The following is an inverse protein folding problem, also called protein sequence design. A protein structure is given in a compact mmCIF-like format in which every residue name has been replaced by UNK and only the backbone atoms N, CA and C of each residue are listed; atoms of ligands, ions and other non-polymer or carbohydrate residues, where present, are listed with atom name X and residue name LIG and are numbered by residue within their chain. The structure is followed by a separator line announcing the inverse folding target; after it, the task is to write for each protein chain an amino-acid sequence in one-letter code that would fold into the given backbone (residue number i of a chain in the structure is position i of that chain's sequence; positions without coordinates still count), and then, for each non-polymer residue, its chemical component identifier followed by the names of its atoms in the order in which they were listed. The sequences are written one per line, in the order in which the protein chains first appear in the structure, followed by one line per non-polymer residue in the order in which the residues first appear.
data_IF_289878748900
#
_entry.id   IF_289878748900
#
_cell.length_a   1.000
_cell.length_b   1.000
_cell.length_c   1.000
_cell.angle_alpha   90.00
_cell.angle_beta   90.00
_cell.angle_gamma   90.00
#
_symmetry.space_group_name_H-M   'P 1'
#
loop_
_entity.id
_entity.type
_entity.pdbx_description
1 polymer ?
#
# COMPACT_ATOMS: atom_id res chain seq x y z
N UNK A 1 -16.93 -9.62 6.10
CA UNK A 1 -16.85 -7.90 5.46
C UNK A 1 -15.68 -8.20 4.62
N UNK A 2 -15.45 -7.11 3.07
CA UNK A 2 -14.35 -7.06 2.47
C UNK A 2 -14.15 -6.27 1.80
N UNK A 3 -12.99 -5.34 2.45
CA UNK A 3 -12.93 -4.03 1.82
C UNK A 3 -12.59 -4.06 0.48
N UNK A 4 -13.36 -3.18 -0.03
CA UNK A 4 -13.36 -2.96 -1.77
C UNK A 4 -12.11 -1.76 -1.87
N UNK A 5 -12.21 -0.67 -1.61
CA UNK A 5 -11.48 0.41 -1.39
C UNK A 5 -10.98 1.02 -0.17
N UNK A 6 -9.99 1.26 -0.04
CA UNK A 6 -9.61 1.97 1.33
C UNK A 6 -8.68 3.24 0.84
N UNK A 7 -9.22 4.73 1.00
CA UNK A 7 -8.14 6.09 1.17
C UNK A 7 -7.58 6.84 2.20
N UNK A 8 -6.67 6.50 1.85
CA UNK A 8 -5.11 6.85 2.87
C UNK A 8 -5.28 8.26 2.72
N UNK A 9 -4.56 9.46 3.73
CA UNK A 9 -4.16 10.33 3.45
C UNK A 9 -2.15 10.26 3.53
N UNK A 10 -1.93 11.19 2.75
CA UNK A 10 0.05 11.11 2.94
C UNK A 10 0.66 12.48 2.46
N UNK A 11 1.51 12.43 2.78
CA UNK A 11 2.53 14.17 2.59
C UNK A 11 3.52 13.50 1.45
N UNK A 12 3.89 12.41 1.46
CA UNK A 12 4.67 11.86 0.23
C UNK A 12 4.40 10.75 -0.89
N UNK A 13 3.82 11.09 -1.52
CA UNK A 13 3.55 10.11 -2.62
C UNK A 13 4.65 9.45 -2.92
N UNK A 14 5.31 10.20 -3.70
CA UNK A 14 6.76 9.54 -3.84
C UNK A 14 7.58 8.59 -3.46
N UNK A 15 7.63 8.45 -1.85
CA UNK A 15 7.86 7.38 -1.04
C UNK A 15 6.88 6.51 -0.52
N UNK A 16 5.64 6.55 -1.04
CA UNK A 16 4.69 6.10 -0.90
C UNK A 16 4.33 4.86 -2.07
N UNK A 17 5.17 5.44 -3.31
CA UNK A 17 5.11 4.56 -4.90
C UNK A 17 6.49 3.81 -4.54
N UNK A 18 7.54 3.93 -4.26
CA UNK A 18 8.72 3.55 -3.55
C UNK A 18 8.52 2.32 -3.15
N UNK A 19 7.75 3.03 -1.90
CA UNK A 19 8.04 1.57 -0.87
C UNK A 19 6.70 0.41 -1.54
N UNK A 20 5.52 0.82 -1.94
CA UNK A 20 4.40 0.35 -2.27
C UNK A 20 5.15 -0.79 -3.86
N UNK A 21 5.52 0.04 -4.77
CA UNK A 21 5.86 -0.51 -6.04
C UNK A 21 7.28 -1.17 -5.91
N UNK A 22 8.11 -0.89 -5.12
CA UNK A 22 10.01 -1.20 -5.61
C UNK A 22 9.93 -2.49 -4.03
N UNK A 23 9.55 -1.99 -2.99
CA UNK A 23 9.85 -3.18 -1.86
C UNK A 23 8.45 -3.68 -2.08
N UNK A 24 7.00 -3.81 -1.85
CA UNK A 24 6.16 -4.33 -1.40
C UNK A 24 5.22 -5.34 -2.90
N UNK A 25 6.50 -5.02 -4.31
CA UNK A 25 5.65 -5.48 -5.56
C UNK A 25 4.25 -5.03 -6.18
N UNK A 26 4.14 -4.32 -5.28
CA UNK A 26 2.38 -4.24 -5.71
C UNK A 26 2.28 -3.39 -6.92
N UNK A 27 1.05 -3.79 -7.97
CA UNK A 27 0.59 -3.38 -9.35
C UNK A 27 0.01 -1.60 -8.76
N UNK A 28 0.73 -0.94 -9.77
CA UNK A 28 -0.05 0.16 -9.79
C UNK A 28 -1.15 0.12 -10.60
N UNK A 29 -2.23 1.35 -10.19
CA UNK A 29 -3.65 0.87 -11.22
C UNK A 29 -3.53 2.27 -11.48
N UNK A 30 -3.19 3.45 -10.82
CA UNK A 30 -3.27 4.51 -11.45
C UNK A 30 -2.38 5.44 -10.80
N UNK A 31 -1.58 6.36 -11.10
CA UNK A 31 -0.80 8.24 -10.59
C UNK A 31 -1.11 9.32 -11.02
N UNK A 32 -0.62 9.82 -10.33
CA UNK A 32 -0.81 11.14 -10.83
C UNK A 32 -0.94 12.54 -9.60
N UNK A 33 -0.44 13.90 -9.75
CA UNK A 33 0.27 14.61 -8.95
C UNK A 33 -0.50 14.30 -7.72
N UNK A 34 -1.69 13.98 -7.40
CA UNK A 34 -2.58 14.21 -6.40
C UNK A 34 -2.48 12.56 -5.15
N UNK A 35 -3.11 11.83 -6.15
CA UNK A 35 -3.09 10.39 -5.88
C UNK A 35 -2.46 9.11 -6.73
N UNK A 36 -2.13 8.35 -5.81
CA UNK A 36 -1.33 6.87 -6.24
C UNK A 36 -2.66 5.63 -5.89
N UNK A 37 -3.32 4.93 -6.58
CA UNK A 37 -3.72 3.71 -6.77
C UNK A 37 -2.95 2.51 -6.98
N UNK A 38 -2.70 1.38 -5.49
CA UNK A 38 -2.51 0.11 -5.70
C UNK A 38 -3.68 -0.70 -5.54
N UNK A 39 -3.24 -2.08 -6.14
CA UNK A 39 -3.96 -2.95 -6.13
C UNK A 39 -3.45 -4.22 -5.23
N UNK A 40 -4.56 -4.58 -4.21
CA UNK A 40 -3.69 -5.80 -3.73
C UNK A 40 -4.96 -6.59 -3.19
N UNK A 41 -5.01 -7.80 -3.79
CA UNK A 41 -6.35 -9.00 -4.20
C UNK A 41 -7.48 -8.65 -4.53
N UNK A 42 -8.18 -8.29 -3.76
CA UNK A 42 -9.77 -8.21 -3.87
C UNK A 42 -10.39 -5.92 -3.79
N UNK A 43 -8.59 -5.81 -3.14
CA UNK A 43 -8.98 -4.24 -2.94
C UNK A 43 -8.19 -3.40 -3.22
N UNK A 44 -8.69 -1.55 -3.56
CA UNK A 44 -7.56 -0.88 -3.88
C UNK A 44 -7.22 -0.10 -2.69
N UNK A 45 -6.00 0.08 -2.70
CA UNK A 45 -5.33 0.82 -1.55
C UNK A 45 -4.96 2.25 -2.36
N UNK A 46 -5.68 3.34 -1.87
CA UNK A 46 -5.26 4.47 -2.60
C UNK A 46 -4.99 5.55 -1.52
N UNK A 47 -3.81 6.08 -1.66
CA UNK A 47 -3.15 7.16 -0.91
C UNK A 47 -3.34 8.53 -2.14
N UNK A 48 -4.36 9.19 -0.92
CA UNK A 48 -4.32 10.99 -1.65
C UNK A 48 -3.77 12.01 -0.64
N UNK A 49 -2.72 13.06 -1.66
CA UNK A 49 -2.24 14.16 -1.10
C UNK A 49 -2.77 14.85 -0.05
N UNK A 50 -1.83 15.17 1.19
CA UNK A 50 -2.70 16.02 2.07
C UNK A 50 -1.38 16.61 3.10
N UNK A 51 -0.77 17.95 3.18
CA UNK A 51 0.13 18.57 3.52
C UNK A 51 0.30 18.41 4.95
N UNK A 52 -0.51 17.39 5.87
CA UNK A 52 -0.13 16.94 7.56
C UNK A 52 0.17 15.41 6.98
N UNK A 53 0.94 14.86 8.01
CA UNK A 53 1.18 14.02 8.02
C UNK A 53 0.02 13.30 8.72
N UNK A 54 0.01 11.88 8.21
CA UNK A 54 -1.42 10.58 8.66
C UNK A 54 -0.27 9.79 9.24
N UNK A 55 -0.74 8.71 10.26
CA UNK A 55 -0.03 7.97 10.55
C UNK A 55 -1.44 6.77 10.79
N UNK A 56 -1.39 5.42 9.95
CA UNK A 56 -2.37 4.54 10.05
C UNK A 56 -1.78 3.43 10.53
N UNK A 57 -2.71 2.32 11.42
CA UNK A 57 -2.49 1.12 11.61
C UNK A 57 -3.31 0.58 10.32
N UNK A 58 -2.79 -0.26 9.57
CA UNK A 58 -3.45 -1.58 8.28
C UNK A 58 -2.47 -2.63 8.07
N UNK A 59 -3.11 -3.35 7.74
CA UNK A 59 -2.74 -5.15 7.53
C UNK A 59 -2.80 -5.27 6.21
N UNK A 60 -1.72 -6.15 5.26
CA UNK A 60 -2.47 -7.15 4.64
C UNK A 60 -2.32 -8.19 4.86
N UNK A 61 -3.40 -8.78 4.12
CA UNK A 61 -3.93 -10.65 4.54
C UNK A 61 -2.90 -11.36 3.65
N UNK A 62 -2.24 -12.74 4.14
CA UNK A 62 -0.97 -13.17 3.50
C UNK A 62 -1.54 -14.35 3.58
N UNK A 63 -1.19 -15.60 2.28
CA UNK A 63 -2.14 -17.30 2.85
C UNK A 63 -1.31 -17.55 3.90
N UNK A 64 -1.85 -18.15 4.92
CA UNK A 64 -1.31 -19.11 5.87
C UNK A 64 -0.34 -19.63 5.92
N UNK A 65 0.47 -20.40 5.14
CA UNK A 65 1.47 -20.59 4.97
C UNK A 65 2.43 -19.85 4.86
N UNK A 66 2.49 -18.88 4.50
CA UNK A 66 3.93 -17.70 3.51
C UNK A 66 3.89 -16.72 4.55
N UNK A 67 4.23 -17.21 6.26
CA UNK A 67 4.57 -16.53 7.47
C UNK A 67 6.01 -16.34 7.26
N UNK A 68 6.48 -17.45 7.02
CA UNK A 68 8.30 -17.31 7.31
C UNK A 68 8.81 -16.49 5.77
N UNK A 69 7.92 -16.73 4.66
CA UNK A 69 8.40 -15.90 3.52
C UNK A 69 8.59 -14.31 3.94
N UNK A 70 6.88 -14.23 4.39
CA UNK A 70 7.06 -12.60 4.54
C UNK A 70 7.97 -12.35 6.08
N UNK A 71 8.51 -12.85 6.63
CA UNK A 71 9.36 -12.44 7.53
C UNK A 71 10.79 -12.45 7.45
N UNK A 72 11.13 -13.39 5.85
CA UNK A 72 12.18 -13.28 5.50
C UNK A 72 12.06 -11.58 4.09
N UNK A 73 11.70 -11.61 3.71
CA UNK A 73 11.08 -10.38 2.54
C UNK A 73 11.08 -9.04 3.53
N UNK A 74 10.46 -9.19 4.76
CA UNK A 74 10.44 -7.49 5.49
C UNK A 74 11.94 -7.37 6.30
N UNK A 75 12.78 -8.52 5.63
CA UNK A 75 14.37 -8.13 5.89
C UNK A 75 15.17 -7.61 5.35
N UNK A 76 14.79 -7.95 4.35
CA UNK A 76 15.67 -7.27 2.65
C UNK A 76 15.18 -5.67 2.44
#
# INVERSE_FOLDING_TARGET
MKIKRLKLFSNDLIKQKEFFEQSLGLRIGSYSSNTITFHIGWSNLVFEFSPLPHHYHYCFLIPSNGINEALVWRST
#
